data_IF_183561931053
#
_entry.id   IF_183561931053
#
_cell.length_a   1.000
_cell.length_b   1.000
_cell.length_c   1.000
_cell.angle_alpha   90.00
_cell.angle_beta   90.00
_cell.angle_gamma   90.00
#
_symmetry.space_group_name_H-M   'P 1'
#
loop_
_entity.id
_entity.type
_entity.pdbx_description
1 polymer ?
#
# COMPACT_ATOMS: atom_id res chain seq x y z
N UNK A 1 9.30 -14.35 -3.02
CA UNK A 1 10.08 -13.44 -3.75
C UNK A 1 9.05 -12.45 -3.96
N UNK A 2 9.46 -10.77 -3.91
CA UNK A 2 9.42 -10.26 -4.44
C UNK A 2 9.55 -9.65 -5.63
N UNK A 3 8.67 -9.52 -6.59
CA UNK A 3 8.69 -8.77 -7.80
C UNK A 3 7.74 -7.93 -7.86
N UNK A 4 8.43 -7.16 -8.95
CA UNK A 4 8.05 -5.45 -9.12
C UNK A 4 6.73 -6.29 -10.39
N UNK A 5 6.51 -4.82 -10.92
CA UNK A 5 4.93 -4.99 -12.16
C UNK A 5 5.85 -5.73 -13.78
N UNK A 6 6.92 -5.73 -13.92
CA UNK A 6 7.98 -6.51 -14.86
C UNK A 6 8.04 -7.68 -14.29
N UNK A 7 7.38 -8.22 -13.54
CA UNK A 7 7.96 -10.02 -13.34
C UNK A 7 9.16 -9.84 -12.60
N UNK A 8 10.13 -9.16 -12.67
CA UNK A 8 11.41 -9.11 -12.06
C UNK A 8 11.59 -9.05 -10.73
N UNK A 9 12.18 -10.27 -10.37
CA UNK A 9 12.64 -10.01 -8.37
C UNK A 9 13.40 -8.68 -8.33
N UNK A 10 12.52 -7.84 -7.55
CA UNK A 10 13.27 -6.80 -7.30
C UNK A 10 14.18 -7.24 -5.09
N UNK A 11 13.44 -8.13 -4.58
CA UNK A 11 13.90 -8.46 -3.08
C UNK A 11 13.34 -10.21 -2.57
N UNK A 12 14.44 -10.49 -1.72
CA UNK A 12 13.74 -11.66 -0.84
C UNK A 12 13.23 -11.36 0.43
N UNK A 13 11.86 -11.33 0.54
CA UNK A 13 11.77 -11.39 2.49
C UNK A 13 11.55 -12.46 2.80
N UNK A 14 12.30 -12.61 4.08
CA UNK A 14 12.37 -14.32 4.73
C UNK A 14 11.46 -13.83 6.06
N UNK A 15 10.51 -14.79 6.24
CA UNK A 15 9.69 -14.54 7.95
C UNK A 15 10.79 -15.98 8.64
N UNK A 16 11.11 -15.18 9.51
CA UNK A 16 12.23 -16.13 10.70
C UNK A 16 10.46 -17.23 11.29
N UNK A 17 10.75 -18.02 11.55
CA UNK A 17 9.24 -19.49 12.29
C UNK A 17 9.69 -19.24 13.97
N UNK A 18 8.77 -18.95 14.94
CA UNK A 18 8.95 -19.20 16.39
C UNK A 18 8.02 -17.96 16.45
N UNK A 19 7.84 -17.74 18.27
CA UNK A 19 6.92 -16.90 18.82
C UNK A 19 8.22 -15.76 18.85
N UNK A 20 7.17 -14.69 18.93
CA UNK A 20 8.08 -12.94 19.12
C UNK A 20 9.05 -13.38 20.33
N UNK A 21 8.48 -14.26 21.69
CA UNK A 21 9.93 -14.20 22.66
C UNK A 21 10.76 -15.29 22.16
N UNK A 22 10.75 -16.25 21.50
CA UNK A 22 11.99 -17.24 20.69
C UNK A 22 12.69 -16.50 19.95
N UNK A 23 12.47 -16.17 19.07
CA UNK A 23 12.64 -14.89 17.50
C UNK A 23 14.22 -13.96 18.81
N UNK A 24 12.92 -12.98 19.98
CA UNK A 24 13.99 -12.57 20.78
C UNK A 24 15.29 -13.09 21.11
N UNK A 25 15.58 -14.08 21.97
CA UNK A 25 16.46 -14.60 22.77
C UNK A 25 16.79 -15.33 21.32
N UNK A 26 16.38 -15.61 20.20
CA UNK A 26 17.63 -15.78 19.13
C UNK A 26 18.66 -14.94 18.86
N UNK A 27 18.22 -13.39 18.82
CA UNK A 27 18.57 -12.16 18.11
C UNK A 27 18.60 -12.34 16.85
N UNK A 28 16.74 -12.99 16.67
CA UNK A 28 16.59 -12.72 15.15
C UNK A 28 15.42 -11.90 14.95
N UNK A 29 15.17 -10.83 14.03
CA UNK A 29 13.88 -10.29 13.63
C UNK A 29 13.11 -11.88 13.21
N UNK A 30 11.62 -10.92 12.91
CA UNK A 30 10.62 -11.56 12.61
C UNK A 30 10.49 -12.13 10.99
N UNK A 31 11.36 -10.63 10.29
CA UNK A 31 11.22 -10.67 9.04
C UNK A 31 13.03 -9.70 8.47
N UNK A 32 13.19 -10.51 7.29
CA UNK A 32 14.45 -9.99 6.61
C UNK A 32 14.41 -9.78 5.55
N UNK A 33 15.30 -8.94 5.05
CA UNK A 33 14.94 -8.79 3.80
C UNK A 33 16.73 -9.28 2.95
N UNK A 34 16.78 -9.96 2.27
CA UNK A 34 17.74 -10.94 2.14
C UNK A 34 18.72 -10.27 0.49
N UNK A 35 17.62 -9.43 -0.38
CA UNK A 35 17.76 -8.52 -1.62
C UNK A 35 17.31 -7.51 -1.45
N UNK A 36 18.08 -6.19 -1.35
CA UNK A 36 17.74 -4.87 -1.14
C UNK A 36 18.37 -4.23 -1.85
N UNK A 37 17.36 -3.49 -3.59
CA UNK A 37 18.32 -2.76 -4.15
C UNK A 37 16.87 -2.18 -4.61
N UNK A 38 15.65 -1.64 -4.19
CA UNK A 38 14.66 -1.07 -4.56
C UNK A 38 13.83 -0.52 -3.12
N UNK A 39 14.59 -0.59 -1.76
CA UNK A 39 13.70 0.11 -1.02
C UNK A 39 12.68 -1.43 -0.47
N UNK A 40 11.70 -1.16 -0.05
CA UNK A 40 10.55 -1.67 0.34
C UNK A 40 9.11 -1.95 -0.85
N UNK A 41 9.68 -2.24 -1.81
CA UNK A 41 8.65 -1.89 -2.75
C UNK A 41 7.42 -2.95 -2.28
N UNK A 42 6.26 -2.98 -3.34
CA UNK A 42 5.00 -3.78 -3.25
C UNK A 42 5.38 -4.50 -3.81
N UNK A 43 5.09 -6.20 -3.57
CA UNK A 43 4.46 -7.30 -4.10
C UNK A 43 3.26 -7.19 -4.72
N UNK A 44 3.99 -7.33 -6.25
CA UNK A 44 3.05 -8.00 -7.34
C UNK A 44 2.56 -9.08 -7.52
N UNK A 45 1.48 -9.94 -7.79
CA UNK A 45 1.00 -11.07 -7.73
C UNK A 45 1.59 -11.31 -8.96
N UNK A 46 1.84 -13.14 -9.40
CA UNK A 46 2.06 -13.16 -10.97
C UNK A 46 1.10 -13.07 -12.10
N UNK A 47 1.86 -12.62 -13.12
CA UNK A 47 0.99 -12.17 -14.09
C UNK A 47 0.27 -10.97 -14.17
N UNK A 48 0.92 -10.29 -12.86
CA UNK A 48 0.35 -8.51 -12.80
C UNK A 48 0.45 -7.51 -14.05
N UNK A 49 -0.71 -7.24 -14.24
CA UNK A 49 -1.16 -6.43 -15.56
C UNK A 49 -2.46 -7.07 -16.29
N UNK A 50 -2.65 -8.09 -16.12
CA UNK A 50 -4.01 -8.54 -16.72
C UNK A 50 -5.03 -9.04 -16.10
N UNK A 51 -5.16 -8.76 -15.11
CA UNK A 51 -6.11 -8.87 -14.20
C UNK A 51 -7.65 -7.67 -14.81
N UNK A 52 -8.55 -7.74 -14.56
CA UNK A 52 -9.56 -6.58 -15.29
C UNK A 52 -9.33 -5.38 -13.76
N UNK A 53 -9.25 -5.58 -12.12
CA UNK A 53 -9.24 -4.60 -11.15
C UNK A 53 -8.29 -5.46 -10.82
N UNK A 54 -7.82 -4.23 -9.49
CA UNK A 54 -6.63 -4.45 -8.32
C UNK A 54 -6.80 -4.31 -7.09
N UNK A 55 -6.39 -5.12 -6.41
CA UNK A 55 -6.41 -5.44 -5.27
C UNK A 55 -4.98 -4.66 -4.50
N UNK A 56 -4.99 -4.07 -3.50
CA UNK A 56 -3.69 -3.36 -2.74
C UNK A 56 -4.19 -4.24 -1.47
N UNK A 57 -3.52 -4.20 -0.74
CA UNK A 57 -3.63 -5.09 0.32
C UNK A 57 -2.16 -4.71 1.74
N UNK A 58 -2.57 -4.44 3.13
CA UNK A 58 -1.32 -3.90 3.57
C UNK A 58 -1.00 -5.40 3.95
N UNK A 59 0.21 -5.10 3.98
CA UNK A 59 1.75 -6.15 4.21
C UNK A 59 1.34 -7.62 3.08
N UNK A 60 2.93 -7.49 2.68
CA UNK A 60 3.03 -8.88 1.26
C UNK A 60 3.12 -10.42 1.52
N UNK A 61 2.29 -10.68 2.70
CA UNK A 61 2.32 -11.78 2.71
C UNK A 61 0.56 -12.32 2.80
N UNK A 62 0.24 -10.94 2.71
CA UNK A 62 -1.39 -11.34 2.89
C UNK A 62 -1.93 -10.75 1.85
N UNK A 63 -0.95 -10.24 0.65
CA UNK A 63 -1.04 -9.52 -0.42
C UNK A 63 -1.00 -11.35 -1.04
N UNK A 64 -0.71 -12.02 -1.02
CA UNK A 64 0.29 -13.19 -1.47
C UNK A 64 -0.74 -13.98 -1.32
N UNK A 65 -1.18 -14.06 -0.05
CA UNK A 65 -2.58 -15.24 0.33
C UNK A 65 -3.51 -14.40 -0.14
N UNK A 66 -4.25 -13.41 -0.62
CA UNK A 66 -4.72 -12.86 -1.21
C UNK A 66 -5.23 -13.84 -2.69
N UNK A 67 -4.25 -13.58 -3.74
CA UNK A 67 -3.95 -13.50 -4.70
C UNK A 67 -4.13 -15.13 -4.64
N UNK A 68 -3.24 -15.80 -3.89
CA UNK A 68 -3.51 -17.62 -4.08
C UNK A 68 -4.98 -17.61 -3.59
N UNK A 69 -6.11 -16.95 -2.98
CA UNK A 69 -7.11 -17.80 -2.67
C UNK A 69 -7.67 -16.75 -4.23
N UNK A 70 -7.62 -15.63 -4.74
CA UNK A 70 -8.18 -15.18 -5.71
C UNK A 70 -8.01 -16.16 -7.37
N UNK A 71 -6.83 -16.83 -7.24
CA UNK A 71 -6.27 -17.78 -8.66
C UNK A 71 -7.34 -19.02 -8.08
N UNK A 72 -7.25 -19.50 -6.96
CA UNK A 72 -8.35 -20.73 -6.76
C UNK A 72 -9.27 -20.97 -7.01
N UNK A 73 -9.83 -19.74 -6.89
CA UNK A 73 -11.38 -19.19 -7.38
C UNK A 73 -11.58 -18.77 -8.79
N UNK A 74 -10.95 -18.63 -9.28
CA UNK A 74 -11.05 -18.00 -11.12
C UNK A 74 -11.31 -16.44 -10.90
N UNK A 75 -10.65 -15.94 -9.77
CA UNK A 75 -11.12 -14.32 -10.52
C UNK A 75 -9.47 -13.94 -10.77
N UNK A 76 -9.40 -12.65 -11.93
CA UNK A 76 -8.83 -12.55 -12.18
C UNK A 76 -8.85 -11.18 -11.82
N UNK A 77 -8.31 -11.35 -10.90
CA UNK A 77 -7.92 -9.51 -10.12
C UNK A 77 -6.18 -9.85 -10.14
N UNK A 78 -5.29 -8.35 -10.29
CA UNK A 78 -4.15 -8.52 -10.04
C UNK A 78 -4.01 -8.15 -8.00
N UNK A 79 -3.04 -8.83 -7.80
CA UNK A 79 -2.62 -8.16 -6.26
C UNK A 79 -1.46 -7.07 -6.52
N UNK A 80 -1.47 -6.39 -5.28
CA UNK A 80 0.04 -6.13 -4.52
C UNK A 80 -0.45 -5.98 -3.28
N UNK A 81 0.90 -6.66 -2.43
CA UNK A 81 0.93 -6.55 -0.74
C UNK A 81 1.99 -5.51 -0.70
N UNK A 82 1.02 -4.63 0.19
CA UNK A 82 2.64 -3.69 0.59
C UNK A 82 3.23 -4.07 1.75
N UNK A 83 4.70 -3.46 2.04
CA UNK A 83 5.48 -3.51 2.90
C UNK A 83 5.07 -2.51 4.39
N UNK A 84 4.10 -3.41 4.54
CA UNK A 84 3.16 -2.60 5.91
C UNK A 84 2.49 -1.46 5.64
N UNK A 85 1.73 -0.62 6.59
CA UNK A 85 0.71 0.42 5.90
C UNK A 85 1.83 1.38 5.87
N UNK A 86 2.94 1.47 5.55
CA UNK A 86 3.77 2.85 5.79
C UNK A 86 4.46 2.74 3.86
N UNK A 87 4.38 1.47 3.44
CA UNK A 87 4.50 0.78 1.96
C UNK A 87 3.73 2.02 1.18
N UNK A 88 4.47 2.25 0.07
CA UNK A 88 3.84 2.75 -1.26
C UNK A 88 3.84 1.65 -2.37
N UNK A 89 2.76 1.84 -2.70
CA UNK A 89 1.98 0.98 -4.22
C UNK A 89 2.65 1.16 -5.46
N UNK A 90 2.26 0.27 -6.57
CA UNK A 90 2.67 0.64 -7.60
C UNK A 90 2.20 1.46 -8.52
N UNK A 91 2.23 2.41 -9.24
CA UNK A 91 1.16 3.23 -9.50
C UNK A 91 0.24 2.68 -11.15
N UNK A 92 1.60 2.00 -11.53
CA UNK A 92 1.51 1.40 -12.88
C UNK A 92 0.18 0.20 -12.47
N UNK A 93 -0.59 -0.02 -13.46
CA UNK A 93 -2.16 -1.12 -13.49
C UNK A 93 -3.04 -0.32 -12.48
N UNK A 94 -3.10 0.66 -12.05
CA UNK A 94 -4.10 1.26 -11.87
C UNK A 94 -5.03 1.82 -12.53
N UNK A 95 -4.65 3.28 -13.66
CA UNK A 95 -5.68 3.47 -14.46
C UNK A 95 -6.25 3.11 -15.06
N UNK A 96 -7.69 3.76 -15.09
CA UNK A 96 -8.87 2.94 -16.15
C UNK A 96 -9.63 1.88 -15.22
N UNK A 97 -9.13 1.18 -14.03
CA UNK A 97 -9.49 -0.26 -13.58
C UNK A 97 -9.66 0.28 -11.54
N UNK A 98 -10.78 -0.35 -11.67
CA UNK A 98 -11.19 -0.64 -9.99
C UNK A 98 -10.36 -0.92 -8.57
N UNK A 99 -10.23 -0.16 -8.18
CA UNK A 99 -8.98 -0.69 -7.20
C UNK A 99 -9.36 -0.62 -5.95
N UNK A 100 -9.56 -1.73 -5.47
CA UNK A 100 -9.90 -2.19 -3.86
C UNK A 100 -8.84 -1.90 -2.96
N UNK A 101 -8.90 -1.83 -1.83
CA UNK A 101 -7.85 -1.39 -0.56
C UNK A 101 -8.46 -2.12 0.49
N UNK A 102 -7.28 -3.33 1.46
CA UNK A 102 -7.54 -3.58 2.37
C UNK A 102 -6.54 -3.37 3.21
N UNK A 103 -6.80 -3.39 4.54
CA UNK A 103 -5.73 -2.88 5.70
C UNK A 103 -6.49 -3.06 6.87
N UNK A 104 -5.38 -3.27 8.08
CA UNK A 104 -5.85 -3.90 9.55
C UNK A 104 -6.91 -2.84 9.87
N UNK A 105 -8.06 -3.38 10.79
CA UNK A 105 -8.73 -2.28 11.30
C UNK A 105 -8.16 -1.39 12.60
N UNK A 106 -7.17 -0.93 11.94
CA UNK A 106 -6.63 -0.58 13.35
C UNK A 106 -6.00 0.98 12.69
N UNK A 107 -5.59 1.91 13.94
CA UNK A 107 -5.09 3.40 13.13
C UNK A 107 -3.99 3.93 11.63
N UNK A 108 -3.23 2.86 11.85
CA UNK A 108 -2.22 3.04 10.78
C UNK A 108 -3.15 2.25 9.44
N UNK A 109 -3.60 1.08 9.61
CA UNK A 109 -3.79 0.17 8.23
C UNK A 109 -5.17 1.40 7.95
N UNK A 110 -6.03 2.18 8.56
CA UNK A 110 -6.80 2.97 8.41
C UNK A 110 -6.14 4.16 7.41
N UNK A 111 -5.18 5.09 8.11
CA UNK A 111 -4.14 5.96 7.61
C UNK A 111 -3.82 5.16 6.41
N UNK A 112 -3.35 3.91 5.74
CA UNK A 112 -2.64 3.30 4.29
C UNK A 112 -4.05 2.80 3.80
N UNK A 113 -5.35 2.95 4.03
CA UNK A 113 -6.37 3.28 3.14
C UNK A 113 -5.97 4.29 2.35
N UNK A 114 -6.09 5.65 3.25
CA UNK A 114 -6.23 6.79 2.79
C UNK A 114 -5.54 7.54 2.09
N UNK A 115 -4.46 7.43 2.71
CA UNK A 115 -3.19 7.63 1.77
C UNK A 115 -3.27 6.78 0.41
N UNK A 116 -3.16 5.45 0.26
CA UNK A 116 -3.36 4.51 -0.65
C UNK A 116 -4.89 5.22 -2.06
N UNK A 117 -5.71 5.55 -1.37
CA UNK A 117 -6.97 5.37 -1.87
C UNK A 117 -6.86 6.93 -2.80
N UNK A 118 -6.14 7.98 -2.29
CA UNK A 118 -5.75 9.54 -2.34
C UNK A 118 -4.71 9.16 -3.40
N UNK A 119 -3.59 8.13 -3.47
CA UNK A 119 -2.34 7.75 -4.74
C UNK A 119 -3.28 6.99 -6.14
N UNK A 120 -4.51 6.29 -5.85
CA UNK A 120 -4.90 5.61 -6.69
C UNK A 120 -5.78 6.26 -7.57
N UNK A 121 -6.35 7.10 -6.83
CA UNK A 121 -7.54 8.58 -7.54
C UNK A 121 -6.67 9.18 -9.02
N UNK A 122 -5.60 9.94 -7.69
CA UNK A 122 -4.68 10.29 -8.54
C UNK A 122 -4.07 9.61 -9.59
N UNK A 123 -3.73 8.53 -10.04
CA UNK A 123 -3.16 7.30 -10.64
C UNK A 123 -3.77 7.01 -11.64
N UNK A 124 -5.59 7.52 -11.74
CA UNK A 124 -6.57 7.66 -12.49
C UNK A 124 -7.12 6.27 -12.73
N UNK A 125 -7.06 5.68 -11.12
CA UNK A 125 -8.59 4.36 -11.01
C UNK A 125 -9.84 4.97 -11.47
N UNK A 126 -10.48 3.72 -12.11
CA UNK A 126 -11.57 4.28 -12.43
C UNK A 126 -12.60 4.36 -11.55
N UNK A 127 -12.55 3.45 -10.23
CA UNK A 127 -12.94 3.69 -8.87
C UNK A 127 -12.11 3.18 -7.77
N UNK A 128 -12.10 3.69 -7.06
CA UNK A 128 -11.72 3.44 -5.71
C UNK A 128 -12.33 2.73 -4.18
N UNK A 129 -12.39 1.37 -3.64
CA UNK A 129 -13.03 0.64 -3.38
C UNK A 129 -12.42 0.14 -1.94
N UNK A 130 -13.29 -0.05 -1.00
CA UNK A 130 -12.44 -0.24 0.65
C UNK A 130 -13.32 -1.55 0.68
N UNK A 131 -12.35 -2.98 1.43
CA UNK A 131 -13.17 -3.80 2.18
C UNK A 131 -13.49 -3.79 3.28
N UNK A 132 -14.05 -4.44 3.90
CA UNK A 132 -14.47 -4.73 5.08
C UNK A 132 -13.31 -5.59 5.68
N UNK A 133 -13.42 -5.34 6.92
CA UNK A 133 -12.27 -5.87 7.78
C UNK A 133 -13.01 -7.47 8.11
N UNK A 134 -11.96 -8.02 8.15
CA UNK A 134 -12.31 -9.64 8.10
C UNK A 134 -12.74 -9.55 10.11
N UNK A 135 -13.74 -10.33 10.05
CA UNK A 135 -14.03 -10.42 11.57
C UNK A 135 -12.99 -11.01 12.39
N UNK A 136 -12.22 -11.99 12.37
CA UNK A 136 -10.90 -12.71 12.53
C UNK A 136 -9.68 -12.68 11.81
N UNK A 137 -8.98 -12.15 12.14
CA UNK A 137 -7.46 -12.38 11.42
C UNK A 137 -7.10 -11.37 10.33
N UNK A 138 -6.32 -12.24 9.76
CA UNK A 138 -5.85 -11.85 8.51
C UNK A 138 -5.98 -12.83 7.69
N UNK A 139 -5.80 -12.28 5.72
CA UNK A 139 -5.72 -13.32 4.67
C UNK A 139 -4.91 -14.45 4.83
N UNK A 140 -3.85 -14.46 5.87
CA UNK A 140 -2.94 -15.65 5.98
C UNK A 140 -4.17 -16.03 6.81
N UNK A 141 -4.51 -15.86 7.67
CA UNK A 141 -5.03 -16.67 8.78
C UNK A 141 -6.39 -17.40 8.06
N UNK A 142 -7.03 -16.77 7.20
CA UNK A 142 -7.75 -16.91 6.46
C UNK A 142 -7.84 -18.66 5.50
N UNK A 143 -6.55 -17.77 4.81
CA UNK A 143 -5.84 -19.05 3.99
C UNK A 143 -5.84 -20.20 4.81
N UNK A 144 -5.30 -20.15 6.11
CA UNK A 144 -4.61 -21.50 6.79
C UNK A 144 -5.50 -22.27 7.41
N UNK A 145 -6.75 -21.28 8.03
CA UNK A 145 -7.81 -22.28 8.06
C UNK A 145 -9.20 -22.52 7.98
N UNK A 146 -9.00 -22.09 6.35
CA UNK A 146 -10.01 -22.44 5.42
C UNK A 146 -9.60 -23.03 4.11
N UNK A 147 -8.52 -23.21 3.38
CA UNK A 147 -7.90 -23.42 2.41
C UNK A 147 -8.20 -22.30 1.26
N UNK A 148 -7.75 -22.63 0.20
CA UNK A 148 -7.53 -21.36 -0.95
C UNK A 148 -8.86 -21.41 -1.63
N UNK A 149 -9.54 -22.74 -1.98
CA UNK A 149 -10.99 -22.16 -2.72
C UNK A 149 -12.06 -21.53 -1.67
N UNK A 150 -11.77 -21.81 -0.49
CA UNK A 150 -12.99 -21.33 0.73
C UNK A 150 -12.79 -19.60 0.87
N UNK A 151 -11.56 -19.32 0.93
CA UNK A 151 -10.77 -18.18 0.99
C UNK A 151 -11.31 -17.59 -0.27
N UNK A 152 -10.89 -17.76 -1.01
CA UNK A 152 -11.72 -17.26 -2.58
C UNK A 152 -12.67 -16.73 -2.56
N UNK A 153 -13.74 -17.86 -2.35
CA UNK A 153 -15.47 -17.11 -2.17
C UNK A 153 -15.73 -15.87 -0.78
N UNK A 154 -14.87 -16.27 0.29
CA UNK A 154 -15.15 -14.99 1.24
C UNK A 154 -14.14 -13.80 0.31
N UNK A 155 -13.40 -13.89 0.30
CA UNK A 155 -12.94 -12.60 -0.74
C UNK A 155 -13.87 -12.12 -1.97
N UNK A 156 -14.32 -12.85 -2.19
CA UNK A 156 -15.63 -13.03 -3.56
C UNK A 156 -16.23 -11.74 -3.03
N UNK A 157 -17.14 -12.59 -1.78
CA UNK A 157 -17.94 -11.94 -1.04
C UNK A 157 -17.99 -10.48 -0.79
N UNK A 158 -16.54 -10.09 -0.30
CA UNK A 158 -15.54 -9.04 0.49
C UNK A 158 -15.66 -8.01 -0.74
N UNK A 159 -15.34 -8.41 -2.18
CA UNK A 159 -15.28 -8.06 -2.93
C UNK A 159 -16.72 -6.84 -3.97
N UNK A 160 -17.62 -7.81 -3.58
CA UNK A 160 -19.06 -7.70 -4.01
C UNK A 160 -19.73 -6.40 -2.91
N UNK A 161 -19.46 -6.55 -1.66
CA UNK A 161 -19.81 -6.02 -0.65
C UNK A 161 -18.74 -4.63 -0.22
N UNK A 162 -17.63 -4.27 -1.32
CA UNK A 162 -16.91 -3.21 -1.18
C UNK A 162 -17.37 -2.02 -0.81
N UNK A 163 -17.17 -0.79 -0.14
CA UNK A 163 -18.07 0.34 -0.03
C UNK A 163 -16.86 0.97 -1.03
N UNK A 164 -17.44 2.07 -1.62
CA UNK A 164 -16.77 3.86 -2.62
C UNK A 164 -16.16 4.19 -1.15
N UNK A 165 -14.36 4.15 -1.38
CA UNK A 165 -13.68 5.06 -0.53
C UNK A 165 -13.84 6.51 -1.16
N UNK A 166 -14.33 7.00 -0.33
CA UNK A 166 -14.37 8.65 -0.51
C UNK A 166 -13.33 9.31 0.49
N UNK A 167 -12.79 10.01 0.20
CA UNK A 167 -12.06 10.82 0.92
C UNK A 167 -12.50 11.50 2.08
N UNK A 168 -12.72 11.72 3.27
CA UNK A 168 -13.15 12.20 4.00
C UNK A 168 -12.98 13.80 4.29
N UNK A 169 -13.96 14.63 3.75
CA UNK A 169 -13.85 15.62 3.37
C UNK A 169 -13.82 16.12 5.25
N UNK A 170 -12.48 16.37 5.70
CA UNK A 170 -12.22 16.83 7.14
C UNK A 170 -12.33 18.25 6.74
N UNK A 171 -13.65 19.01 6.36
CA UNK A 171 -13.96 20.11 6.11
C UNK A 171 -15.28 20.23 5.24
N UNK A 172 -16.75 20.83 5.96
CA UNK A 172 -17.95 21.06 5.11
C UNK A 172 -18.20 21.19 3.95
N UNK A 173 -19.05 20.78 3.26
CA UNK A 173 -19.20 20.07 1.96
C UNK A 173 -18.55 19.91 0.62
N UNK A 174 -18.99 19.06 0.16
CA UNK A 174 -19.11 18.22 -1.32
C UNK A 174 -19.44 16.71 -1.67
N UNK A 175 -20.72 17.44 -2.32
CA UNK A 175 -21.57 16.77 -3.25
C UNK A 175 -21.83 17.68 -4.57
N UNK A 176 -21.27 16.73 -5.69
CA UNK A 176 -20.20 15.98 -6.40
C UNK A 176 -19.98 17.00 -7.50
N UNK A 177 -19.23 16.81 -8.42
CA UNK A 177 -18.86 17.05 -9.67
C UNK A 177 -18.21 16.57 -10.71
N UNK A 178 -19.14 15.74 -11.21
CA UNK A 178 -18.63 15.01 -12.73
C UNK A 178 -18.98 17.20 -13.71
N UNK A 179 -17.54 17.16 -13.42
CA UNK A 179 -17.58 18.24 -15.27
C UNK A 179 -15.84 18.03 -15.84
N UNK A 180 -16.07 17.11 -17.00
CA UNK A 180 -15.37 17.51 -18.43
C UNK A 180 -13.96 17.66 -17.87
N UNK A 181 -13.13 16.79 -18.82
CA UNK A 181 -11.88 16.59 -19.06
C UNK A 181 -11.71 17.87 -19.83
N UNK A 182 -10.15 18.66 -19.58
CA UNK A 182 -9.49 19.80 -20.57
C UNK A 182 -8.32 18.54 -21.24
N UNK A 183 -8.08 18.43 -22.31
CA UNK A 183 -7.55 17.91 -23.42
C UNK A 183 -6.43 18.59 -23.11
N UNK A 184 -5.27 17.54 -23.33
CA UNK A 184 -3.62 17.16 -23.72
C UNK A 184 -2.66 18.48 -23.47
N UNK A 185 -2.48 18.79 -22.59
CA UNK A 185 -0.57 19.16 -22.55
C UNK A 185 -0.03 19.71 -21.57
N UNK A 186 1.32 18.85 -21.50
CA UNK A 186 2.29 19.23 -19.94
C UNK A 186 2.20 17.87 -18.99
N UNK A 187 2.39 16.97 -19.33
CA UNK A 187 3.08 15.75 -18.57
C UNK A 187 4.53 16.34 -18.35
N UNK A 188 5.56 17.22 -17.87
CA UNK A 188 6.84 17.24 -17.90
C UNK A 188 7.02 17.60 -16.10
N UNK A 189 8.38 17.01 -15.45
CA UNK A 189 8.77 17.72 -14.21
C UNK A 189 7.95 16.98 -12.80
N UNK A 190 8.58 15.67 -12.65
CA UNK A 190 8.27 15.76 -10.87
C UNK A 190 9.88 14.76 -11.27
N UNK A 191 10.86 15.46 -10.79
CA UNK A 191 11.98 15.09 -10.60
C UNK A 191 12.68 14.79 -10.05
N UNK A 192 13.00 13.05 -9.19
CA UNK A 192 13.72 13.43 -7.58
C UNK A 192 15.23 14.36 -7.76
N UNK A 193 15.02 15.07 -6.44
CA UNK A 193 16.34 15.54 -6.02
C UNK A 193 16.99 16.02 -5.25
N UNK A 194 17.24 14.88 -4.31
CA UNK A 194 18.23 15.41 -3.17
C UNK A 194 18.66 17.16 -3.15
N UNK A 195 18.24 17.75 -2.34
CA UNK A 195 19.44 18.64 -2.08
C UNK A 195 19.25 19.16 -0.59
N UNK A 196 20.15 18.69 0.41
CA UNK A 196 20.39 19.13 1.61
C UNK A 196 21.08 20.67 1.85
N UNK A 197 20.18 21.39 2.67
CA UNK A 197 21.04 22.39 3.22
C UNK A 197 20.37 23.58 3.52
N UNK A 198 19.55 23.84 4.86
CA UNK A 198 21.02 24.59 5.93
C UNK A 198 20.12 25.13 7.31
N UNK A 199 20.86 25.08 8.16
CA UNK A 199 21.12 25.66 9.30
C UNK A 199 20.23 26.86 9.52
N UNK A 200 19.42 27.63 10.45
CA UNK A 200 18.94 29.16 10.02
C UNK A 200 20.04 29.32 11.45
N UNK A 201 21.16 30.05 11.26
CA UNK A 201 21.75 31.09 11.98
C UNK A 201 20.71 32.48 11.69
N UNK A 202 20.08 32.86 13.13
CA UNK A 202 19.80 34.11 13.20
C UNK A 202 20.72 35.12 13.43
N UNK A 203 20.71 36.29 12.41
CA UNK A 203 21.26 37.60 12.24
C UNK A 203 21.83 38.46 13.48
N UNK A 204 23.45 38.67 13.04
CA UNK A 204 23.84 39.77 13.98
C UNK A 204 23.22 41.13 13.85
N UNK A 205 23.03 41.52 15.27
CA UNK A 205 23.49 42.94 15.01
C UNK A 205 22.51 44.00 15.45
N UNK A 206 22.43 44.21 16.74
CA UNK A 206 22.53 45.93 17.22
C UNK A 206 23.14 45.96 18.59
N UNK A 207 24.32 46.22 18.99
CA UNK A 207 24.57 47.25 19.82
C UNK A 207 24.94 46.92 21.51
N UNK A 208 26.18 47.30 21.73
CA UNK A 208 26.07 48.36 23.41
C UNK A 208 26.80 47.28 24.30
N UNK A 209 27.86 47.11 24.38
CA UNK A 209 28.55 47.63 25.94
C UNK A 209 27.93 47.47 27.47
N UNK A 210 29.17 46.47 27.95
CA UNK A 210 29.80 47.27 29.19
C UNK A 210 29.39 46.12 30.56
N UNK A 211 30.24 45.48 31.21
CA UNK A 211 30.89 45.14 32.36
C UNK A 211 30.55 43.83 32.79
N UNK A 212 31.55 43.25 33.10
CA UNK A 212 32.36 43.57 34.68
C UNK A 212 32.20 42.72 35.81
N UNK A 213 33.64 42.01 35.63
CA UNK A 213 33.11 40.84 37.15
C UNK A 213 33.02 39.65 37.03
#
# INVERSE_FOLDING_TARGET
>A
MLTGPDGIPWGLKVRNLGTPSDLQTAGLDRYVYRLAAHGAPAWCSPEYGHGNALLIVEGELNGAAASRALLASGLALDVQGLAGAGGVPHLKGMAGRVVYLYADPDPAGLSCIERVGQLAQAAGAAEVRVLTSLEAGDFCDLLGRRGAAASGYCLRDLLNRSELWQSCNTGKTGLPQIKAAPSEEKTELWQCGTTSQGWTATDGGWGINRGGW
#
